data_IF_418910189289
#
_entry.id   IF_418910189289
#
_cell.length_a   1.000
_cell.length_b   1.000
_cell.length_c   1.000
_cell.angle_alpha   90.00
_cell.angle_beta   90.00
_cell.angle_gamma   90.00
#
_symmetry.space_group_name_H-M   'P 1'
#
loop_
_entity.id
_entity.type
_entity.pdbx_description
1 polymer ?
#
# COMPACT_ATOMS: atom_id res chain seq x y z
N UNK A 1 -17.15 -5.06 -16.42
CA UNK A 1 -15.95 -5.04 -15.09
C UNK A 1 -16.65 -4.14 -14.43
N UNK A 2 -16.81 -4.45 -12.91
CA UNK A 2 -17.43 -3.41 -12.03
C UNK A 2 -15.85 -2.49 -11.50
N UNK A 3 -15.83 -1.50 -11.52
CA UNK A 3 -15.11 -0.30 -10.69
C UNK A 3 -15.65 0.29 -9.43
N UNK A 4 -15.56 -0.55 -8.62
CA UNK A 4 -15.84 0.17 -6.99
C UNK A 4 -14.23 0.85 -7.46
N UNK A 5 -14.94 1.92 -6.70
CA UNK A 5 -13.52 3.10 -7.05
C UNK A 5 -12.47 2.57 -6.13
N UNK A 6 -11.16 2.54 -6.42
CA UNK A 6 -10.38 1.94 -5.93
C UNK A 6 -10.00 2.26 -4.50
N UNK A 7 -10.02 3.66 -4.26
CA UNK A 7 -10.19 4.30 -3.07
C UNK A 7 -11.20 3.44 -1.75
N UNK A 8 -12.58 3.69 -2.07
CA UNK A 8 -13.17 2.83 -1.51
C UNK A 8 -13.00 1.47 -0.75
N UNK A 9 -12.73 0.73 -2.18
CA UNK A 9 -12.27 -0.63 -1.99
C UNK A 9 -11.29 -0.74 -0.61
N UNK A 10 -10.41 0.43 -0.74
CA UNK A 10 -8.67 -0.21 -0.47
C UNK A 10 -9.35 0.39 1.36
N UNK A 11 -10.08 1.35 1.67
CA UNK A 11 -10.47 1.93 2.98
C UNK A 11 -11.25 1.31 3.44
N UNK A 12 -12.27 0.46 2.54
CA UNK A 12 -13.00 -0.87 4.04
C UNK A 12 -12.37 -1.97 4.35
N UNK A 13 -11.48 -2.35 3.34
CA UNK A 13 -10.93 -3.66 3.58
C UNK A 13 -9.66 -3.00 4.81
N UNK A 14 -9.14 -1.66 4.66
CA UNK A 14 -8.16 -1.73 6.05
C UNK A 14 -9.42 -1.37 7.26
N UNK A 15 -9.95 -0.72 7.02
CA UNK A 15 -11.00 -0.17 8.14
C UNK A 15 -11.82 -1.48 8.91
N UNK A 16 -12.22 -2.63 7.88
CA UNK A 16 -12.59 -3.78 8.31
C UNK A 16 -11.19 -4.63 8.92
N UNK A 17 -10.04 -4.88 8.64
CA UNK A 17 -8.99 -5.54 8.75
C UNK A 17 -8.63 -4.85 10.22
N UNK A 18 -8.55 -3.51 10.46
CA UNK A 18 -8.51 -2.68 11.61
C UNK A 18 -9.79 -3.45 12.51
N UNK A 19 -10.79 -3.36 12.75
CA UNK A 19 -12.11 -3.76 13.36
C UNK A 19 -11.81 -5.08 13.69
N UNK A 20 -11.63 -6.27 13.18
CA UNK A 20 -11.32 -7.23 13.26
C UNK A 20 -9.97 -7.67 14.39
N UNK A 21 -8.32 -6.67 13.36
CA UNK A 21 -7.53 -6.98 14.21
C UNK A 21 -7.60 -6.74 15.76
N UNK A 22 -7.83 -5.40 16.44
CA UNK A 22 -8.35 -4.82 17.24
C UNK A 22 -8.81 -5.59 18.74
N UNK A 23 -10.00 -6.12 18.18
CA UNK A 23 -10.48 -7.34 18.98
C UNK A 23 -9.55 -8.68 19.48
N UNK A 24 -9.37 -9.39 18.50
CA UNK A 24 -7.69 -10.37 18.17
C UNK A 24 -6.99 -10.40 19.35
N UNK A 25 -6.12 -8.90 18.96
CA UNK A 25 -4.81 -8.54 19.62
C UNK A 25 -5.57 -8.67 20.91
N UNK A 26 -6.92 -7.44 21.52
CA UNK A 26 -7.17 -7.57 23.05
C UNK A 26 -7.23 -8.93 23.36
N UNK A 27 -8.26 -9.96 22.80
CA UNK A 27 -8.48 -11.87 23.14
C UNK A 27 -6.90 -12.53 23.71
N UNK A 28 -6.18 -12.21 22.47
CA UNK A 28 -4.78 -12.36 22.46
C UNK A 28 -3.73 -11.94 24.00
N UNK A 29 -4.56 -10.61 24.82
CA UNK A 29 -4.28 -10.18 26.11
C UNK A 29 -2.90 -9.20 25.83
N UNK A 30 -2.92 -8.32 24.33
CA UNK A 30 -2.32 -7.58 24.32
C UNK A 30 -2.82 -5.88 24.63
N UNK A 31 -2.60 -4.85 25.35
CA UNK A 31 -3.19 -3.53 25.55
C UNK A 31 -3.24 -2.82 24.21
N UNK A 32 -4.64 -2.36 23.91
CA UNK A 32 -5.13 -2.09 22.81
C UNK A 32 -5.09 -0.18 23.11
N UNK A 33 -4.91 -0.10 24.53
CA UNK A 33 -5.03 1.66 24.79
C UNK A 33 -3.82 1.81 24.23
N UNK A 34 -3.49 3.33 23.76
CA UNK A 34 -2.39 3.77 22.51
C UNK A 34 -2.44 5.10 23.64
N UNK A 35 -0.90 5.69 23.98
CA UNK A 35 -1.11 6.73 24.05
C UNK A 35 -1.61 7.94 23.42
N UNK A 36 -1.96 8.76 23.67
CA UNK A 36 -2.03 10.11 22.31
C UNK A 36 -0.75 9.98 21.57
N UNK A 37 0.43 10.11 22.56
CA UNK A 37 1.29 10.53 21.65
C UNK A 37 2.08 9.63 20.75
N UNK A 38 1.81 8.17 21.01
CA UNK A 38 1.97 7.31 20.00
C UNK A 38 0.98 7.12 18.93
N UNK A 39 -0.55 7.62 19.32
CA UNK A 39 -1.46 7.89 18.01
C UNK A 39 -0.90 9.30 17.08
N UNK A 40 -0.42 10.18 17.78
CA UNK A 40 0.41 11.15 16.89
C UNK A 40 1.41 10.42 15.73
N UNK A 41 1.60 9.80 16.63
CA UNK A 41 3.00 9.12 15.44
C UNK A 41 2.33 8.15 14.60
N UNK A 42 1.61 7.03 15.05
CA UNK A 42 0.98 6.12 14.19
C UNK A 42 0.11 6.84 13.23
N UNK A 43 -0.57 7.77 13.54
CA UNK A 43 -1.25 8.37 12.42
C UNK A 43 -1.12 8.39 10.94
N UNK A 44 0.29 9.68 11.11
CA UNK A 44 1.40 9.97 9.76
C UNK A 44 1.61 8.84 9.27
N UNK A 45 1.77 7.51 10.00
CA UNK A 45 2.98 6.46 9.41
C UNK A 45 1.75 5.57 8.64
N UNK A 46 0.74 5.61 9.20
CA UNK A 46 -0.76 4.68 8.57
C UNK A 46 -1.20 5.97 7.45
N UNK A 47 -0.66 7.19 7.36
CA UNK A 47 -1.57 7.78 5.74
C UNK A 47 -0.08 7.88 4.85
N UNK A 48 1.22 7.35 5.52
CA UNK A 48 1.97 7.21 4.34
C UNK A 48 2.11 5.98 4.10
N UNK A 49 1.67 4.58 4.88
CA UNK A 49 1.94 2.90 4.26
C UNK A 49 0.49 3.20 3.53
N UNK A 50 -0.64 3.60 3.89
CA UNK A 50 -1.92 2.63 3.47
C UNK A 50 -2.37 4.08 2.58
N UNK A 51 -2.47 5.17 2.67
CA UNK A 51 -2.85 6.22 1.37
C UNK A 51 -1.71 6.81 0.19
N UNK A 52 -0.67 6.85 1.23
CA UNK A 52 0.88 7.11 -0.07
C UNK A 52 1.34 5.88 -0.67
N UNK A 53 1.67 4.98 -0.18
CA UNK A 53 2.14 3.76 -0.43
C UNK A 53 0.56 2.88 -1.55
N UNK A 54 -0.30 2.40 -0.64
CA UNK A 54 -1.39 1.42 -0.95
C UNK A 54 -2.14 2.11 -2.42
N UNK A 55 -2.56 3.13 -1.51
CA UNK A 55 -3.57 4.18 -2.70
C UNK A 55 -2.62 5.05 -3.88
N UNK A 56 -1.76 5.55 -3.24
CA UNK A 56 -0.63 5.50 -4.77
C UNK A 56 -0.73 4.68 -5.70
N UNK A 57 -0.07 3.21 -5.21
CA UNK A 57 -0.34 2.07 -6.20
C UNK A 57 -1.05 2.06 -7.01
N UNK A 58 -2.39 1.60 -6.49
CA UNK A 58 -3.42 1.70 -7.09
C UNK A 58 -4.21 2.31 -7.93
N UNK A 59 -4.02 3.50 -7.34
CA UNK A 59 -4.36 4.86 -9.00
C UNK A 59 -3.53 4.82 -9.82
N UNK A 60 -1.65 4.38 -9.54
CA UNK A 60 -1.33 4.15 -10.66
C UNK A 60 -0.93 3.47 -11.78
N UNK A 61 -1.71 2.45 -11.25
CA UNK A 61 -1.57 0.66 -11.95
C UNK A 61 -3.14 0.78 -13.12
N UNK A 62 -3.61 2.31 -13.06
CA UNK A 62 -5.01 2.39 -13.45
C UNK A 62 -3.98 3.22 -15.71
N UNK A 63 -2.97 3.29 -15.05
CA UNK A 63 -2.45 4.01 -16.05
C UNK A 63 -1.49 3.46 -16.36
N UNK A 64 -0.98 2.24 -15.82
CA UNK A 64 0.48 1.11 -16.15
C UNK A 64 0.48 -0.08 -15.95
N UNK A 65 0.98 -0.99 -16.52
CA UNK A 65 0.93 -1.92 -16.85
C UNK A 65 0.92 -2.88 -15.46
N UNK A 66 0.79 -3.72 -14.53
CA UNK A 66 0.97 -4.27 -13.64
C UNK A 66 2.33 -4.85 -13.46
N UNK A 67 2.74 -5.12 -14.91
CA UNK A 67 4.24 -5.64 -14.50
C UNK A 67 5.39 -4.71 -14.48
N UNK A 68 5.10 -3.45 -14.75
CA UNK A 68 5.80 -2.15 -14.43
C UNK A 68 5.61 -1.60 -13.43
N UNK A 69 4.40 -1.66 -12.53
CA UNK A 69 4.38 -1.67 -11.48
C UNK A 69 4.41 -2.19 -10.09
N UNK A 70 4.89 -3.86 -10.48
CA UNK A 70 6.04 -4.64 -9.64
C UNK A 70 7.01 -3.88 -9.56
N UNK A 71 7.72 -4.00 -10.85
CA UNK A 71 9.45 -4.05 -10.89
C UNK A 71 9.50 -2.16 -10.21
N UNK A 72 8.47 -1.21 -10.57
CA UNK A 72 9.06 -0.21 -9.44
C UNK A 72 8.18 -0.18 -8.25
N UNK A 73 7.54 -1.36 -7.36
CA UNK A 73 7.36 -1.41 -6.60
C UNK A 73 8.58 -2.01 -5.71
N UNK A 74 9.14 -3.12 -5.93
CA UNK A 74 10.44 -3.92 -6.22
C UNK A 74 11.36 -3.30 -5.50
N UNK A 75 11.63 -1.84 -5.75
CA UNK A 75 12.47 -0.76 -5.58
C UNK A 75 12.48 0.23 -4.70
N UNK A 76 10.80 -0.81 -3.61
CA UNK A 76 10.62 0.27 -1.49
C UNK A 76 12.07 -0.21 -1.24
N UNK A 77 12.83 -1.85 -1.31
CA UNK A 77 13.44 -2.00 -0.31
C UNK A 77 14.78 -1.11 -0.81
N UNK A 78 14.88 -0.49 -1.67
CA UNK A 78 16.64 0.08 -1.99
C UNK A 78 15.84 1.19 -1.26
N UNK A 79 15.12 2.28 -1.50
CA UNK A 79 14.38 3.05 -0.94
C UNK A 79 14.72 2.74 0.77
N UNK A 80 14.42 1.97 1.25
CA UNK A 80 14.33 1.67 3.01
C UNK A 80 16.37 1.63 2.88
N UNK A 81 16.73 0.70 2.31
CA UNK A 81 18.26 1.19 2.09
C UNK A 81 18.78 2.47 2.51
N UNK A 82 18.44 3.38 1.31
CA UNK A 82 19.02 4.88 1.66
C UNK A 82 18.31 5.60 2.45
N UNK A 83 17.11 5.14 3.11
CA UNK A 83 16.73 6.04 4.07
C UNK A 83 17.64 5.26 5.63
N UNK A 84 17.85 3.62 5.81
CA UNK A 84 18.16 3.70 6.87
C UNK A 84 19.56 4.00 7.26
N UNK A 85 20.73 4.63 5.33
CA UNK A 85 22.01 4.50 5.30
C UNK A 85 22.00 6.68 5.83
N UNK A 86 21.28 6.74 5.61
CA UNK A 86 20.97 8.69 5.43
C UNK A 86 21.16 9.14 6.85
N UNK A 87 19.84 8.39 8.13
CA UNK A 87 19.07 8.72 9.18
C UNK A 87 20.08 8.55 10.36
N UNK A 88 20.48 9.54 11.05
CA UNK A 88 21.51 9.02 12.35
C UNK A 88 21.17 7.83 13.14
N UNK A 89 22.18 7.25 13.13
CA UNK A 89 22.16 5.84 13.72
C UNK A 89 21.61 4.53 12.99
N UNK A 90 21.54 4.77 11.84
CA UNK A 90 21.55 4.01 11.01
C UNK A 90 22.90 2.91 10.77
N UNK A 91 22.64 1.54 10.68
CA UNK A 91 23.23 0.54 9.61
C UNK A 91 23.95 0.67 8.51
N UNK A 92 24.76 1.14 7.88
CA UNK A 92 25.29 1.44 6.89
C UNK A 92 24.85 0.21 5.61
N UNK A 93 24.49 0.40 4.32
CA UNK A 93 24.26 -0.60 3.95
C UNK A 93 25.68 -1.79 3.72
N UNK A 94 24.96 -2.83 4.40
CA UNK A 94 26.26 -4.09 4.62
C UNK A 94 26.75 -4.26 2.87
N UNK A 95 27.55 -5.39 2.49
CA UNK A 95 27.93 -5.87 1.40
C UNK A 95 26.78 -7.04 0.85
N UNK A 96 26.56 -8.01 2.15
CA UNK A 96 25.16 -8.96 2.35
C UNK A 96 24.00 -8.37 1.74
N UNK A 97 23.69 -6.87 2.38
CA UNK A 97 22.39 -6.61 2.19
C UNK A 97 21.88 -6.28 0.74
N UNK A 98 23.21 -5.05 0.37
CA UNK A 98 23.65 -4.93 -1.07
C UNK A 98 23.17 -6.26 -1.82
N UNK A 99 24.23 -7.17 -1.81
CA UNK A 99 24.17 -8.52 -2.85
C UNK A 99 22.95 -8.68 -2.46
N UNK A 100 21.79 -8.99 -1.56
CA UNK A 100 20.56 -9.59 -1.62
C UNK A 100 19.33 -8.57 -2.55
N UNK A 101 19.37 -7.26 -2.72
CA UNK A 101 19.01 -6.21 -2.92
C UNK A 101 18.68 -6.31 -4.17
N UNK A 102 20.55 -6.44 -4.75
CA UNK A 102 20.64 -6.80 -6.35
C UNK A 102 19.90 -7.97 -6.89
N UNK A 103 20.47 -8.99 -6.12
CA UNK A 103 19.75 -10.34 -7.05
C UNK A 103 18.20 -10.36 -6.54
N UNK A 104 17.91 -9.69 -5.53
CA UNK A 104 16.20 -9.57 -5.60
C UNK A 104 15.51 -8.92 -6.84
N UNK A 105 16.02 -7.60 -7.08
CA UNK A 105 15.98 -7.07 -8.04
C UNK A 105 16.33 -7.65 -9.63
N UNK A 106 17.21 -8.40 -9.78
CA UNK A 106 17.66 -9.06 -11.01
C UNK A 106 16.12 -10.20 -11.22
N UNK A 107 16.12 -10.77 -10.20
CA UNK A 107 14.57 -12.09 -10.09
C UNK A 107 13.11 -11.25 -10.50
N UNK A 108 13.42 -10.04 -10.19
CA UNK A 108 12.12 -10.09 -10.20
C UNK A 108 11.87 -8.89 -12.57
N UNK A 109 13.53 -8.41 -12.34
CA UNK A 109 13.52 -8.35 -13.69
C UNK A 109 13.62 -9.16 -14.88
N UNK A 110 13.83 -10.58 -14.50
CA UNK A 110 14.10 -11.51 -15.02
C UNK A 110 12.56 -12.09 -15.39
N UNK A 111 11.79 -12.29 -14.09
CA UNK A 111 10.41 -12.91 -14.18
C UNK A 111 9.90 -11.75 -15.15
N UNK A 112 9.70 -11.09 -14.86
CA UNK A 112 9.10 -9.39 -15.36
C UNK A 112 9.41 -9.54 -17.33
N UNK A 113 10.39 -10.04 -17.78
CA UNK A 113 11.00 -9.53 -19.47
C UNK A 113 9.89 -9.75 -20.08
N UNK A 114 9.52 -11.02 -20.40
CA UNK A 114 8.85 -11.48 -21.23
C UNK A 114 7.25 -10.16 -21.19
N UNK A 115 7.13 -9.74 -19.99
CA UNK A 115 5.55 -8.78 -19.97
C UNK A 115 6.24 -7.05 -20.26
N UNK A 116 7.57 -6.87 -20.11
CA UNK A 116 7.98 -5.44 -20.99
C UNK A 116 8.15 -5.30 -22.24
N UNK A 117 9.01 -6.84 -22.79
CA UNK A 117 8.85 -6.91 -23.77
C UNK A 117 8.00 -6.25 -24.89
N UNK A 118 7.06 -7.00 -24.39
CA UNK A 118 4.91 -6.51 -25.29
C UNK A 118 4.42 -5.48 -24.61
N UNK A 119 5.29 -4.37 -23.47
CA UNK A 119 4.69 -3.49 -22.69
C UNK A 119 5.05 -1.93 -23.71
N UNK A 120 4.19 -1.48 -25.00
CA UNK A 120 4.36 -0.04 -25.13
C UNK A 120 4.58 0.59 -23.80
N UNK A 121 5.50 1.69 -23.77
CA UNK A 121 5.85 2.55 -22.49
C UNK A 121 4.29 2.90 -21.36
N UNK A 122 4.68 3.10 -20.62
CA UNK A 122 3.64 3.50 -19.20
C UNK A 122 4.02 4.66 -19.40
N UNK A 123 1.94 5.65 -18.81
CA UNK A 123 2.11 6.64 -18.45
C UNK A 123 3.08 7.18 -17.42
N UNK A 124 3.71 8.46 -18.10
CA UNK A 124 4.81 8.67 -16.72
C UNK A 124 4.48 9.30 -15.51
N UNK A 125 3.32 9.75 -15.37
CA UNK A 125 2.41 10.19 -14.54
C UNK A 125 2.21 9.05 -13.76
N UNK A 126 1.81 7.91 -14.02
CA UNK A 126 1.31 6.66 -13.48
C UNK A 126 2.98 6.02 -12.72
N UNK A 127 3.76 6.13 -13.78
CA UNK A 127 5.12 5.47 -13.34
C UNK A 127 6.06 6.66 -11.88
N UNK A 128 5.39 7.35 -12.22
CA UNK A 128 5.92 8.79 -10.85
C UNK A 128 5.41 8.94 -9.88
N UNK A 129 4.07 8.20 -9.85
CA UNK A 129 3.05 8.03 -8.86
C UNK A 129 3.77 6.74 -8.05
N UNK A 130 3.97 5.60 -9.14
CA UNK A 130 4.55 4.54 -8.33
C UNK A 130 5.94 4.85 -7.61
N UNK A 131 6.65 5.57 -8.16
CA UNK A 131 8.22 5.50 -7.21
C UNK A 131 7.63 6.51 -5.98
N UNK A 132 6.87 7.47 -6.19
CA UNK A 132 6.53 8.54 -4.95
C UNK A 132 5.67 7.41 -3.96
N UNK A 133 4.27 6.54 -4.54
CA UNK A 133 4.05 5.78 -3.38
C UNK A 133 5.19 4.47 -2.89
N UNK A 134 6.14 4.33 -3.63
CA UNK A 134 7.56 3.37 -3.34
C UNK A 134 8.25 4.41 -2.12
N UNK A 135 8.52 5.54 -2.12
CA UNK A 135 9.14 6.60 -1.83
C UNK A 135 8.32 6.25 0.10
N UNK A 136 6.80 6.64 -0.19
CA UNK A 136 6.18 6.96 1.22
C UNK A 136 6.47 5.89 1.69
N UNK A 137 6.16 4.65 1.25
CA UNK A 137 5.55 3.43 1.68
C UNK A 137 7.24 2.98 2.59
N UNK A 138 8.68 3.07 2.10
CA UNK A 138 9.73 3.07 2.68
C UNK A 138 10.01 4.30 3.75
N UNK A 139 9.64 4.97 3.97
CA UNK A 139 9.14 6.27 4.86
C UNK A 139 8.58 6.13 6.04
N UNK A 140 7.53 5.87 5.35
CA UNK A 140 6.92 5.18 6.58
C UNK A 140 7.51 3.97 7.65
N UNK A 141 7.41 3.04 6.47
CA UNK A 141 7.91 1.49 6.99
C UNK A 141 9.48 1.94 8.35
N UNK A 142 10.18 2.64 7.49
CA UNK A 142 11.13 2.74 8.29
C UNK A 142 11.22 3.96 9.65
N UNK A 143 10.33 4.79 9.24
CA UNK A 143 9.31 5.44 10.59
C UNK A 143 8.98 4.61 11.37
N UNK A 144 8.58 3.56 11.33
CA UNK A 144 7.71 2.73 11.75
C UNK A 144 8.33 2.00 12.71
N UNK A 145 9.55 1.16 12.20
CA UNK A 145 10.74 0.30 12.88
C UNK A 145 11.50 1.71 14.14
N UNK A 146 11.63 2.97 13.35
CA UNK A 146 12.46 3.75 13.88
C UNK A 146 11.56 4.58 15.44
N UNK A 147 10.50 4.67 15.32
CA UNK A 147 9.65 5.47 16.20
C UNK A 147 9.43 4.91 17.45
N UNK A 148 10.29 4.38 17.70
CA UNK A 148 10.32 3.63 19.16
C UNK A 148 8.90 3.31 20.08
N UNK A 149 7.97 2.86 19.06
CA UNK A 149 6.79 2.47 20.13
C UNK A 149 6.85 2.12 21.35
N UNK A 150 6.45 2.29 22.25
CA UNK A 150 6.16 1.41 23.87
C UNK A 150 4.91 0.31 23.29
N UNK A 151 4.25 0.00 22.25
CA UNK A 151 2.79 -0.53 21.79
C UNK A 151 3.76 -1.84 20.95
N UNK A 152 2.84 -3.00 21.15
CA UNK A 152 3.46 -4.29 19.96
C UNK A 152 2.96 -4.10 18.69
N UNK A 153 3.89 -4.50 17.87
CA UNK A 153 3.23 -4.24 16.44
C UNK A 153 2.27 -4.35 16.06
N UNK A 154 1.56 -5.32 16.50
CA UNK A 154 0.44 -5.88 15.67
C UNK A 154 -0.47 -4.64 16.35
N UNK A 155 -0.44 -4.16 17.98
CA UNK A 155 -1.47 -3.21 18.04
C UNK A 155 -1.00 -1.98 17.54
N UNK A 156 -0.27 -2.11 16.94
CA UNK A 156 0.58 -0.56 16.31
C UNK A 156 -0.37 -0.60 14.30
N UNK A 157 -0.33 -2.12 14.04
CA UNK A 157 -0.71 -2.22 12.63
C UNK A 157 -2.37 -2.00 12.65
N UNK A 158 -2.78 -2.31 13.69
CA UNK A 158 -4.40 -2.49 13.85
C UNK A 158 -4.52 -1.08 14.40
N UNK A 159 -4.23 0.06 14.75
CA UNK A 159 -4.36 1.44 14.40
C UNK A 159 -3.75 1.68 13.19
N UNK A 160 -3.32 1.97 12.76
CA UNK A 160 -2.67 2.27 11.33
C UNK A 160 -4.04 2.03 10.43
N UNK A 161 -4.01 0.76 10.55
CA UNK A 161 -5.33 0.50 9.62
C UNK A 161 -6.49 1.30 10.06
N UNK A 162 -7.15 0.92 11.45
CA UNK A 162 -7.94 1.82 11.45
C UNK A 162 -7.86 3.07 11.32
N UNK A 163 -7.17 3.80 11.51
CA UNK A 163 -7.04 5.60 11.27
C UNK A 163 -6.89 5.81 10.11
N UNK A 164 -6.00 4.84 9.27
CA UNK A 164 -6.01 5.24 7.71
C UNK A 164 -7.04 4.86 7.18
N UNK A 165 -8.12 3.77 6.85
CA UNK A 165 -9.08 3.09 6.72
C UNK A 165 -10.01 4.23 6.63
N UNK A 166 -10.30 4.85 7.98
CA UNK A 166 -11.42 5.90 8.34
C UNK A 166 -11.13 6.81 7.48
N UNK A 167 -10.02 7.10 7.25
CA UNK A 167 -9.22 8.86 6.51
C UNK A 167 -9.64 8.12 5.30
N UNK A 168 -9.07 7.07 4.78
CA UNK A 168 -9.51 6.69 3.33
C UNK A 168 -11.28 6.95 2.92
N UNK A 169 -11.60 6.34 4.05
CA UNK A 169 -13.40 6.18 3.47
C UNK A 169 -14.08 7.55 3.48
N UNK A 170 -13.56 8.62 4.22
CA UNK A 170 -13.55 9.95 4.66
C UNK A 170 -13.63 10.50 3.54
N UNK A 171 -12.66 10.51 2.80
CA UNK A 171 -11.83 11.30 1.55
C UNK A 171 -12.96 10.69 0.61
N UNK A 172 -12.74 9.73 0.46
CA UNK A 172 -13.51 8.62 -0.64
C UNK A 172 -15.04 9.36 -0.85
N UNK A 173 -15.67 9.10 0.84
CA UNK A 173 -17.26 9.81 0.66
C UNK A 173 -17.09 11.33 0.24
N UNK A 174 -15.75 12.04 0.53
CA UNK A 174 -15.90 13.52 0.41
C UNK A 174 -15.65 14.05 -1.03
N UNK A 175 -15.22 12.57 -2.05
CA UNK A 175 -14.43 13.39 -3.15
C UNK A 175 -15.97 12.58 -3.87
N UNK A 176 -16.86 12.04 -3.02
CA UNK A 176 -18.26 11.58 -4.46
C UNK A 176 -17.87 10.53 -4.94
N UNK A 177 -16.99 10.20 -4.94
CA UNK A 177 -16.48 8.80 -5.28
C UNK A 177 -17.62 7.30 -4.98
N UNK A 178 -17.55 7.27 -3.84
CA UNK A 178 -18.74 6.16 -3.17
C UNK A 178 -20.42 6.74 -3.99
N UNK A 179 -20.73 7.97 -4.26
CA UNK A 179 -21.94 8.29 -5.03
C UNK A 179 -21.86 7.76 -6.38
N UNK A 180 -20.99 7.61 -6.99
CA UNK A 180 -20.78 6.82 -8.59
C UNK A 180 -20.76 5.44 -8.87
N UNK A 181 -20.87 4.79 -7.31
CA UNK A 181 -21.09 3.09 -7.10
C UNK A 181 -22.32 3.11 -7.64
N UNK A 182 -22.54 2.95 -8.94
CA UNK A 182 -23.81 1.84 -9.29
C UNK A 182 -23.99 0.56 -9.20
N UNK A 183 -24.87 0.40 -8.43
CA UNK A 183 -25.50 -1.19 -8.46
C UNK A 183 -26.45 -1.79 -9.53
N UNK A 184 -25.91 -2.39 -10.66
CA UNK A 184 -26.85 -2.88 -11.46
C UNK A 184 -26.71 -4.21 -10.96
N UNK A 185 -27.80 -4.51 -9.74
CA UNK A 185 -28.49 -5.54 -9.19
C UNK A 185 -29.40 -6.22 -10.52
N UNK A 186 -29.63 -6.17 -11.81
CA UNK A 186 -30.90 -6.31 -12.54
C UNK A 186 -30.21 -7.71 -13.25
N UNK A 187 -30.65 -8.88 -13.73
CA UNK A 187 -30.35 -9.98 -14.16
C UNK A 187 -29.82 -9.81 -15.73
N UNK A 188 -28.73 -9.93 -15.92
CA UNK A 188 -27.84 -8.94 -17.31
C UNK A 188 -28.93 -9.89 -18.32
N UNK A 189 -28.99 -9.50 -19.55
CA UNK A 189 -29.57 -9.52 -20.51
C UNK A 189 -28.56 -11.00 -20.83
N UNK A 190 -29.56 -12.00 -21.17
CA UNK A 190 -29.21 -13.52 -21.55
C UNK A 190 -28.42 -13.67 -23.05
N UNK A 191 -26.89 -13.90 -22.72
CA UNK A 191 -25.84 -14.11 -23.84
C UNK A 191 -26.62 -14.79 -24.92
N UNK A 192 -26.75 -14.64 -26.26
CA UNK A 192 -27.40 -15.57 -27.43
C UNK A 192 -26.48 -16.71 -27.22
N UNK A 193 -26.72 -18.08 -27.68
CA UNK A 193 -26.14 -19.08 -27.62
C UNK A 193 -25.81 -19.09 -29.41
N UNK A 194 -24.53 -18.95 -29.19
CA UNK A 194 -23.29 -19.09 -30.18
C UNK A 194 -23.48 -18.65 -31.26
N UNK A 195 -22.21 -18.08 -32.12
CA UNK A 195 -22.55 -17.32 -33.74
C UNK A 195 -22.58 -18.97 -34.82
N UNK A 196 -22.96 -18.75 -35.63
CA UNK A 196 -23.29 -19.58 -37.05
C UNK A 196 -21.95 -19.06 -37.98
#
# INVERSE_FOLDING_TARGET
>A
MQTIPPALMVGLRFLTAGCLLLPVVRALGQPIRVSLRDLRVLFPIGLLLLVGGNGGVVWAEQYVPSGLAALLVATVPLWMAVLETALPGGSGLTVAAASGLLTGFLGVAVLLWPKLQGAQGGDLRGEAALLLAAVCWAIGSVWSRRAGLAVPPLVATGWQMLLGGALMTAVSLATGEAASARWTGGPGPASPPWPT
#
